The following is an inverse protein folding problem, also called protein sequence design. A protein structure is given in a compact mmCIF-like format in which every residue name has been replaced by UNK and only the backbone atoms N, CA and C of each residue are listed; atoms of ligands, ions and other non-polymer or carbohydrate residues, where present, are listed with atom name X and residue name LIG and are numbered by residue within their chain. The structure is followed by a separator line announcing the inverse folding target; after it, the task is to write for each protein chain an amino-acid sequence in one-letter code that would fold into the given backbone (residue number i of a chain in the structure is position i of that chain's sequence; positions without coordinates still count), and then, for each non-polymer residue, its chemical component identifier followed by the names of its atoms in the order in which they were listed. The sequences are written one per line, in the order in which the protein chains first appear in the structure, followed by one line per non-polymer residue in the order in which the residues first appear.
data_IF_682969329144
#
_entry.id   IF_682969329144
#
_cell.length_a   1.000
_cell.length_b   1.000
_cell.length_c   1.000
_cell.angle_alpha   90.00
_cell.angle_beta   90.00
_cell.angle_gamma   90.00
#
_symmetry.space_group_name_H-M   'P 1'
#
loop_
_entity.id
_entity.type
_entity.pdbx_description
1 polymer ?
#
# COMPACT_ATOMS: atom_id res chain seq x y z
N UNK A 1 1.53 3.57 -11.62
CA UNK A 1 1.17 3.38 -9.86
C UNK A 1 0.88 2.98 -9.42
N UNK A 2 -1.20 2.92 -9.64
CA UNK A 2 -2.28 1.95 -9.32
C UNK A 2 -1.68 0.62 -9.78
N UNK A 3 -1.29 -0.02 -10.54
CA UNK A 3 -0.68 -1.09 -11.09
C UNK A 3 0.24 -1.91 -9.87
N UNK A 4 1.08 -1.15 -9.67
CA UNK A 4 2.23 -1.74 -8.82
C UNK A 4 2.15 -1.61 -6.97
N UNK A 5 0.90 -0.96 -7.00
CA UNK A 5 0.12 -0.85 -5.68
C UNK A 5 -0.89 -2.24 -5.57
N UNK A 6 -1.41 -2.35 -6.82
CA UNK A 6 -2.14 -3.61 -6.89
C UNK A 6 -1.35 -4.68 -6.78
N UNK A 7 -0.53 -5.03 -7.16
CA UNK A 7 0.85 -6.03 -7.67
C UNK A 7 1.46 -6.34 -5.93
N UNK A 8 1.69 -5.17 -5.04
CA UNK A 8 1.85 -5.03 -3.75
C UNK A 8 0.91 -5.69 -3.07
N UNK A 9 -0.18 -5.38 -3.27
CA UNK A 9 -1.36 -5.73 -2.07
C UNK A 9 -1.77 -7.07 -2.51
N UNK A 10 -1.73 -7.74 -3.63
CA UNK A 10 -1.70 -8.96 -3.61
C UNK A 10 -1.00 -9.84 -3.15
N UNK A 11 0.56 -9.65 -3.33
CA UNK A 11 1.47 -10.59 -3.35
C UNK A 11 1.52 -10.48 -1.45
N UNK A 12 0.64 -9.47 -0.69
CA UNK A 12 1.30 -9.52 0.80
C UNK A 12 -0.56 -9.47 1.49
N UNK A 13 -0.76 -10.87 1.16
CA UNK A 13 -2.15 -10.55 2.19
C UNK A 13 -2.72 -11.17 3.60
N UNK A 14 -0.96 -11.21 3.88
CA UNK A 14 -1.07 -11.01 5.56
C UNK A 14 -1.44 -9.77 6.08
N UNK A 15 -0.49 -9.05 5.30
CA UNK A 15 -0.15 -7.49 5.81
C UNK A 15 -1.64 -7.02 5.20
N UNK A 16 -2.55 -7.11 4.30
CA UNK A 16 -3.84 -6.58 3.88
C UNK A 16 -4.77 -7.17 4.86
N UNK A 17 -5.38 -8.48 5.79
CA UNK A 17 -5.84 -8.68 6.58
C UNK A 17 -5.55 -8.18 7.91
N UNK A 18 -3.85 -7.76 8.06
CA UNK A 18 -3.72 -6.90 9.64
C UNK A 18 -4.01 -5.57 9.90
N UNK A 19 -4.09 -4.80 8.12
CA UNK A 19 -4.72 -3.32 8.19
C UNK A 19 -6.20 -3.16 8.73
N UNK A 20 -6.84 -4.22 7.90
CA UNK A 20 -7.98 -4.85 7.77
C UNK A 20 -8.70 -4.72 8.44
N UNK A 21 -7.57 -5.35 10.15
CA UNK A 21 -8.10 -5.65 11.12
C UNK A 21 -8.01 -4.48 11.91
N UNK A 22 -7.81 -3.57 11.67
CA UNK A 22 -7.75 -1.93 12.34
C UNK A 22 -6.12 -1.62 12.39
N UNK A 23 -5.31 -2.07 12.29
CA UNK A 23 -3.76 -1.95 12.08
C UNK A 23 -3.52 -1.20 11.46
N UNK A 24 -3.73 0.15 11.53
CA UNK A 24 -3.11 1.25 10.53
C UNK A 24 -2.00 1.96 10.24
N UNK A 25 -1.32 1.33 11.24
CA UNK A 25 0.20 1.05 10.57
C UNK A 25 1.09 0.61 10.02
N UNK A 26 0.17 -0.70 9.50
CA UNK A 26 0.77 -1.43 8.33
C UNK A 26 0.82 -0.23 6.86
N UNK A 27 -0.11 0.23 6.98
CA UNK A 27 -0.06 1.39 5.99
C UNK A 27 1.31 2.01 5.81
N UNK A 28 2.11 2.44 6.49
CA UNK A 28 3.81 2.69 6.34
C UNK A 28 4.51 1.45 5.93
N UNK A 29 4.09 0.25 6.18
CA UNK A 29 5.06 -0.66 5.44
C UNK A 29 4.89 -0.87 4.14
N UNK A 30 3.55 -0.68 3.51
CA UNK A 30 3.21 -0.66 2.38
C UNK A 30 3.72 0.33 1.26
N UNK A 31 3.67 1.52 2.27
CA UNK A 31 4.38 2.92 1.45
C UNK A 31 5.69 2.57 1.18
N UNK A 32 6.79 1.98 1.89
CA UNK A 32 7.65 1.49 1.38
C UNK A 32 7.98 0.44 0.28
N UNK A 33 7.08 -0.84 0.59
CA UNK A 33 7.05 -1.88 -0.79
C UNK A 33 6.93 -1.10 -2.09
N UNK A 34 5.92 -0.41 -2.27
CA UNK A 34 5.73 0.79 -3.36
C UNK A 34 6.42 1.37 -4.07
N UNK A 35 7.36 2.13 -2.81
CA UNK A 35 8.49 3.31 -2.79
C UNK A 35 9.49 2.51 -3.69
N UNK A 36 9.96 1.10 -3.33
CA UNK A 36 10.81 0.06 -3.83
C UNK A 36 10.69 -0.21 -5.14
N UNK A 37 9.48 -1.21 -5.17
CA UNK A 37 9.16 -1.40 -6.43
C UNK A 37 9.23 0.10 -7.40
N UNK A 38 8.59 1.22 -7.30
CA UNK A 38 8.86 2.35 -8.04
C UNK A 38 10.27 2.81 -8.03
N UNK A 39 11.09 2.13 -7.45
CA UNK A 39 12.62 2.69 -7.40
C UNK A 39 12.75 4.17 -6.75
N UNK A 40 12.00 4.84 -5.91
CA UNK A 40 11.58 6.21 -5.61
C UNK A 40 11.34 7.16 -6.42
N UNK A 41 10.86 6.76 -7.48
CA UNK A 41 10.10 7.72 -8.35
C UNK A 41 8.36 8.00 -8.24
N UNK A 42 7.56 7.68 -6.86
CA UNK A 42 6.21 7.56 -6.71
C UNK A 42 6.84 8.83 -5.68
N UNK A 43 6.07 9.46 -5.54
CA UNK A 43 5.42 10.36 -4.75
C UNK A 43 4.85 9.95 -3.16
N UNK A 44 5.34 9.59 -1.87
CA UNK A 44 5.38 9.05 -0.89
C UNK A 44 3.76 9.23 -0.45
N UNK A 45 3.28 10.80 -0.70
CA UNK A 45 2.09 10.97 -0.18
C UNK A 45 1.03 10.35 -1.11
N UNK A 46 0.92 10.46 -2.56
CA UNK A 46 0.05 9.98 -2.87
C UNK A 46 -0.05 8.63 -3.04
N UNK A 47 0.89 7.91 -3.06
CA UNK A 47 1.42 6.29 -2.53
C UNK A 47 0.44 6.12 -1.18
N UNK A 48 0.32 6.36 -0.32
CA UNK A 48 -0.54 6.63 0.65
C UNK A 48 -2.02 7.12 0.78
N UNK A 49 -2.16 7.85 -0.34
CA UNK A 49 -3.33 8.14 -0.12
C UNK A 49 -4.51 6.97 -1.33
N UNK A 50 -3.31 6.55 -2.46
CA UNK A 50 -3.95 5.27 -3.15
C UNK A 50 -4.41 4.18 -2.41
N UNK A 51 -3.23 4.08 -1.92
CA UNK A 51 -2.86 2.46 -0.69
C UNK A 51 -4.50 2.62 0.20
N UNK A 52 -4.64 3.74 1.10
CA UNK A 52 -6.16 3.95 1.69
C UNK A 52 -7.59 3.36 0.78
N UNK A 53 -6.91 4.35 -0.33
CA UNK A 53 -8.70 4.24 -1.68
C UNK A 53 -8.28 2.28 -1.56
N UNK A 54 -7.45 1.65 -1.79
CA UNK A 54 -7.34 0.23 -2.26
C UNK A 54 -7.49 -0.73 -1.17
N UNK A 55 -7.22 -0.06 0.11
CA UNK A 55 -7.37 -1.19 1.14
C UNK A 55 -8.57 -0.96 1.93
N UNK A 56 -9.48 0.36 1.96
CA UNK A 56 -10.92 0.29 2.89
C UNK A 56 -12.14 0.50 1.79
N UNK A 57 -11.19 0.35 0.69
CA UNK A 57 -12.37 -0.07 -0.17
C UNK A 57 -14.06 1.44 -0.51
N UNK A 58 -12.69 2.69 -0.19
CA UNK A 58 -14.06 3.55 -0.45
C UNK A 58 -13.75 4.23 -1.87
#
# INVERSE_FOLDING_TARGET
LRQVIADVIAGNPDQVKTYRAGKESVIGWFVGQVMRETKGKANPQLVQELLGEMLTGE
#
